data_IF_871293153463
#
_entry.id   IF_871293153463
#
_cell.length_a   1.000
_cell.length_b   1.000
_cell.length_c   1.000
_cell.angle_alpha   90.00
_cell.angle_beta   90.00
_cell.angle_gamma   90.00
#
_symmetry.space_group_name_H-M   'P 1'
#
loop_
_entity.id
_entity.type
_entity.pdbx_description
1 polymer ?
#
# COMPACT_ATOMS: atom_id res chain seq x y z
N UNK A 1 17.82 60.30 25.02
CA UNK A 1 16.87 59.33 24.14
C UNK A 1 17.81 58.22 23.82
N UNK A 2 18.21 57.42 24.94
CA UNK A 2 19.06 56.18 25.09
C UNK A 2 17.95 54.79 25.36
N UNK A 3 16.99 54.68 25.77
CA UNK A 3 16.18 53.60 26.91
C UNK A 3 15.21 52.56 25.67
N UNK A 4 15.60 52.76 24.45
CA UNK A 4 14.69 52.10 23.34
C UNK A 4 15.78 50.77 22.80
N UNK A 5 17.03 51.10 22.95
CA UNK A 5 17.92 49.91 22.63
C UNK A 5 18.08 48.78 23.75
N UNK A 6 18.96 49.10 24.78
CA UNK A 6 18.31 47.78 25.94
C UNK A 6 17.57 47.18 26.33
N UNK A 7 15.80 47.41 25.87
CA UNK A 7 15.27 46.85 26.17
C UNK A 7 14.94 45.56 24.93
N UNK A 8 15.42 45.99 23.81
CA UNK A 8 14.67 45.13 22.25
C UNK A 8 15.70 44.12 22.58
N UNK A 9 16.52 43.72 23.03
CA UNK A 9 17.67 42.27 23.59
C UNK A 9 16.98 41.95 23.90
N UNK A 10 16.57 41.89 25.43
CA UNK A 10 15.90 40.81 25.94
C UNK A 10 14.61 40.62 25.29
N UNK A 11 14.15 41.20 24.92
CA UNK A 11 12.81 40.87 24.34
C UNK A 11 12.63 39.81 22.80
N UNK A 12 13.73 40.65 22.42
CA UNK A 12 14.25 39.27 21.15
C UNK A 12 14.59 37.92 21.30
N UNK A 13 15.57 38.04 22.69
CA UNK A 13 16.33 36.83 22.96
C UNK A 13 14.73 36.30 23.71
N UNK A 14 13.69 36.64 24.29
CA UNK A 14 12.87 35.83 24.91
C UNK A 14 12.16 35.22 23.82
N UNK A 15 11.65 36.19 22.69
CA UNK A 15 11.21 35.78 21.39
C UNK A 15 11.57 34.60 20.89
N UNK A 16 12.77 34.47 20.57
CA UNK A 16 13.90 33.39 19.77
C UNK A 16 13.24 32.13 20.76
N UNK A 17 13.88 32.39 22.50
CA UNK A 17 13.34 31.06 23.23
C UNK A 17 12.42 30.46 23.48
N UNK A 18 11.33 31.47 23.40
CA UNK A 18 9.94 30.97 22.71
C UNK A 18 10.04 30.22 21.19
N UNK A 19 9.97 31.01 20.65
CA UNK A 19 10.63 30.35 18.96
C UNK A 19 11.30 28.74 18.70
N UNK A 20 12.44 28.75 19.69
CA UNK A 20 13.04 27.26 19.98
C UNK A 20 12.01 26.59 20.69
N UNK A 21 11.79 26.42 21.62
CA UNK A 21 11.01 25.74 22.57
C UNK A 21 9.94 25.43 21.44
N UNK A 22 8.72 26.01 20.69
CA UNK A 22 7.73 25.85 20.01
C UNK A 22 8.56 24.58 18.95
N UNK A 23 9.50 24.86 18.03
CA UNK A 23 10.70 23.98 16.82
C UNK A 23 10.68 23.20 17.48
N UNK A 24 11.19 22.66 18.94
CA UNK A 24 12.10 21.64 19.35
C UNK A 24 10.19 20.80 19.88
N UNK A 25 9.00 21.65 20.31
CA UNK A 25 8.03 20.89 20.67
C UNK A 25 7.65 19.90 19.07
N UNK A 26 7.91 20.42 17.94
CA UNK A 26 7.25 20.32 16.80
C UNK A 26 7.95 19.34 16.33
N UNK A 27 9.72 19.36 16.26
CA UNK A 27 10.13 17.87 15.97
C UNK A 27 10.25 16.94 17.10
N UNK A 28 9.59 17.22 18.30
CA UNK A 28 9.80 16.35 19.08
C UNK A 28 8.40 15.20 18.71
N UNK A 29 7.59 15.83 18.45
CA UNK A 29 6.51 15.62 18.12
C UNK A 29 6.23 14.55 16.59
N UNK A 30 6.81 15.01 15.78
CA UNK A 30 7.43 14.58 14.39
C UNK A 30 8.20 13.22 14.45
N UNK A 31 9.02 13.07 15.44
CA UNK A 31 9.56 12.05 15.65
C UNK A 31 8.69 10.66 16.30
N UNK A 32 8.00 11.32 17.13
CA UNK A 32 7.00 10.36 17.63
C UNK A 32 6.23 9.49 16.38
N UNK A 33 5.23 10.61 15.62
CA UNK A 33 4.72 10.71 14.51
C UNK A 33 5.58 9.24 13.32
N UNK A 34 6.56 9.71 13.25
CA UNK A 34 7.73 8.96 12.50
C UNK A 34 7.55 7.49 13.16
N UNK A 35 7.56 7.33 14.41
CA UNK A 35 7.90 5.96 15.31
C UNK A 35 6.84 5.22 14.95
N UNK A 36 5.18 5.97 15.09
CA UNK A 36 3.90 5.21 15.13
C UNK A 36 3.98 5.13 13.63
N UNK A 37 4.30 5.79 12.72
CA UNK A 37 3.97 5.43 11.03
C UNK A 37 5.02 4.40 10.80
N UNK A 38 6.32 4.10 11.29
CA UNK A 38 7.12 2.71 11.28
C UNK A 38 6.59 1.27 11.71
N UNK A 39 6.05 1.63 12.45
CA UNK A 39 5.12 0.03 13.16
C UNK A 39 4.09 0.34 12.31
N UNK A 40 3.17 0.94 11.88
CA UNK A 40 2.17 0.76 11.18
C UNK A 40 2.57 0.07 9.48
N UNK A 41 3.64 0.69 9.40
CA UNK A 41 4.23 -0.02 8.28
C UNK A 41 4.73 -1.22 7.85
N UNK A 42 5.55 -1.56 9.43
CA UNK A 42 5.84 -3.17 9.43
C UNK A 42 4.63 -3.72 10.16
N UNK A 43 3.65 -3.62 10.63
CA UNK A 43 2.95 -4.46 10.60
C UNK A 43 1.84 -4.66 9.33
N UNK A 44 1.45 -3.98 8.78
CA UNK A 44 1.22 -3.99 7.58
C UNK A 44 1.71 -4.50 6.52
N UNK A 45 3.17 -4.60 6.79
CA UNK A 45 3.82 -5.58 5.51
C UNK A 45 3.75 -7.07 5.77
N UNK A 46 3.77 -7.62 7.46
CA UNK A 46 3.19 -8.77 7.97
C UNK A 46 1.81 -9.12 7.34
N UNK A 47 0.65 -8.39 7.43
CA UNK A 47 -0.41 -8.41 6.43
C UNK A 47 -0.45 -9.20 5.31
N UNK A 48 0.52 -8.33 4.42
CA UNK A 48 1.19 -8.77 2.78
C UNK A 48 1.17 -9.77 3.13
N UNK A 49 2.04 -10.28 3.58
CA UNK A 49 3.03 -11.28 3.68
C UNK A 49 2.27 -12.09 4.25
N UNK A 50 1.59 -12.43 5.17
CA UNK A 50 0.26 -13.47 5.58
C UNK A 50 -0.90 -13.72 4.51
N UNK A 51 -1.09 -12.95 3.62
CA UNK A 51 -1.87 -12.50 2.59
C UNK A 51 -1.71 -13.19 1.28
N UNK A 52 0.08 -13.78 1.15
CA UNK A 52 0.81 -13.89 0.19
C UNK A 52 0.77 -15.48 0.20
N UNK A 53 0.62 -16.10 1.84
CA UNK A 53 0.82 -17.39 2.00
C UNK A 53 -0.92 -18.42 1.49
N UNK A 54 -1.34 -17.28 0.46
CA UNK A 54 -2.90 -17.85 0.44
C UNK A 54 -2.49 -19.10 -0.98
N UNK A 55 -3.16 -19.95 -1.03
CA UNK A 55 -3.47 -21.19 -2.09
C UNK A 55 -5.02 -21.59 -1.81
N UNK A 56 -5.51 -22.36 -3.40
CA UNK A 56 -6.15 -22.85 -3.01
C UNK A 56 -6.57 -23.82 -2.20
N UNK A 57 -6.05 -24.38 -1.52
CA UNK A 57 -6.75 -25.28 -0.12
C UNK A 57 -6.58 -24.09 0.78
N UNK A 58 -6.37 -23.90 1.13
CA UNK A 58 -6.00 -22.89 2.57
C UNK A 58 -6.63 -21.24 2.29
N UNK A 59 -7.43 -20.54 1.74
CA UNK A 59 -7.74 -19.71 1.46
C UNK A 59 -8.73 -18.95 2.50
N UNK A 60 -9.43 -19.84 3.10
CA UNK A 60 -10.70 -19.30 4.02
C UNK A 60 -9.21 -18.98 5.49
N UNK A 61 -9.07 -20.14 5.82
CA UNK A 61 -7.73 -20.10 7.03
C UNK A 61 -6.92 -18.67 7.04
N UNK A 62 -6.23 -18.69 5.92
CA UNK A 62 -5.51 -17.41 5.16
C UNK A 62 -5.86 -15.87 5.72
N UNK A 63 -7.12 -16.26 5.12
CA UNK A 63 -7.54 -14.58 4.53
C UNK A 63 -8.63 -14.54 6.48
N UNK A 64 -8.96 -15.73 7.02
CA UNK A 64 -9.67 -15.33 8.50
C UNK A 64 -8.03 -14.64 9.60
N UNK A 65 -6.76 -15.64 9.01
CA UNK A 65 -6.08 -14.64 9.96
C UNK A 65 -5.21 -13.29 9.48
N UNK A 66 -5.47 -13.04 8.11
CA UNK A 66 -4.93 -12.17 7.71
C UNK A 66 -6.00 -10.77 8.12
N UNK A 67 -7.56 -11.06 8.23
CA UNK A 67 -8.59 -10.09 8.78
C UNK A 67 -7.89 -9.65 10.47
N UNK A 68 -7.40 -10.45 10.75
CA UNK A 68 -7.33 -10.57 12.55
C UNK A 68 -5.97 -9.84 12.42
N UNK A 69 -4.95 -9.95 11.93
CA UNK A 69 -3.83 -9.44 11.62
C UNK A 69 -4.49 -7.75 10.80
N UNK A 70 -4.77 -7.48 10.32
CA UNK A 70 -5.44 -6.19 9.75
C UNK A 70 -6.26 -5.30 11.10
N UNK A 71 -6.62 -5.97 11.53
CA UNK A 71 -7.63 -5.32 12.75
C UNK A 71 -7.02 -5.11 13.88
N UNK A 72 -5.74 -6.03 14.31
CA UNK A 72 -4.70 -5.54 15.47
C UNK A 72 -4.25 -4.51 14.74
N UNK A 73 -3.83 -4.53 13.34
CA UNK A 73 -2.96 -3.01 12.71
C UNK A 73 -4.09 -1.67 12.92
N UNK A 74 -4.93 -1.98 12.47
CA UNK A 74 -6.51 -0.72 13.17
C UNK A 74 -6.12 -0.34 14.85
N UNK A 75 -6.29 -1.16 15.19
CA UNK A 75 -6.96 -1.19 16.56
C UNK A 75 -5.42 -0.53 17.16
N UNK A 76 -4.52 -1.30 17.27
CA UNK A 76 -3.63 -0.73 17.83
C UNK A 76 -2.37 0.13 17.31
N UNK A 77 -2.11 -0.32 16.11
CA UNK A 77 -1.19 0.89 15.17
C UNK A 77 -1.67 2.11 15.16
N UNK A 78 -2.77 2.10 14.00
CA UNK A 78 -3.73 3.02 13.68
C UNK A 78 -4.02 3.84 14.28
N UNK A 79 -4.61 2.82 15.58
CA UNK A 79 -5.20 3.69 16.55
C UNK A 79 -3.91 4.88 17.87
N UNK A 80 -2.55 4.12 17.94
CA UNK A 80 -1.35 5.10 18.99
C UNK A 80 -1.07 6.55 17.75
N UNK A 81 -1.06 6.05 16.27
CA UNK A 81 -0.60 7.09 15.11
C UNK A 81 -1.72 8.67 15.08
N UNK A 82 -3.01 7.73 15.39
CA UNK A 82 -4.05 8.91 15.45
C UNK A 82 -4.14 9.66 16.67
N UNK A 83 -3.75 9.51 17.78
CA UNK A 83 -3.40 9.84 18.43
C UNK A 83 -2.34 10.81 18.62
N UNK A 84 -1.51 10.40 18.29
CA UNK A 84 -0.39 11.51 18.01
C UNK A 84 -0.40 12.89 16.93
N UNK A 85 -1.67 12.23 15.87
CA UNK A 85 -2.13 13.69 15.21
C UNK A 85 -3.36 14.35 16.31
N UNK A 86 -3.51 15.50 16.01
CA UNK A 86 -4.11 16.41 16.57
C UNK A 86 -4.23 18.03 15.72
N UNK A 87 -6.02 17.89 15.72
CA UNK A 87 -6.43 19.24 14.63
C UNK A 87 -5.20 19.51 13.39
N UNK A 88 -4.25 20.71 13.52
CA UNK A 88 -3.94 21.11 12.25
C UNK A 88 -2.83 20.28 11.72
N UNK A 89 -2.65 18.90 12.46
CA UNK A 89 -1.21 17.71 13.05
C UNK A 89 -1.02 17.16 11.16
N UNK A 90 -2.23 17.09 10.46
CA UNK A 90 -2.46 16.12 9.55
C UNK A 90 -1.90 16.38 8.07
N UNK A 91 -2.24 17.79 8.15
CA UNK A 91 -1.50 18.78 6.45
C UNK A 91 0.20 19.07 7.09
N UNK A 92 0.23 19.39 8.46
CA UNK A 92 1.85 19.63 8.98
C UNK A 92 2.99 18.25 8.83
N UNK A 93 2.19 17.39 9.38
CA UNK A 93 3.03 16.31 9.70
C UNK A 93 2.68 15.11 8.39
N UNK A 94 2.10 15.05 7.31
CA UNK A 94 1.80 14.29 6.15
C UNK A 94 3.11 13.27 5.92
N UNK A 95 4.05 13.79 5.52
CA UNK A 95 5.23 13.79 5.41
C UNK A 95 6.10 12.45 6.40
N UNK A 96 5.39 13.47 7.62
CA UNK A 96 6.17 12.05 8.72
C UNK A 96 5.08 10.42 8.83
N UNK A 97 4.10 10.82 8.29
CA UNK A 97 3.02 9.40 8.53
C UNK A 97 2.94 8.83 7.21
N UNK A 98 2.88 9.68 6.23
CA UNK A 98 2.26 8.98 4.68
C UNK A 98 2.97 7.75 4.41
N UNK A 99 3.94 7.48 4.72
CA UNK A 99 4.40 5.98 4.40
C UNK A 99 4.12 4.53 4.96
N UNK A 100 3.70 5.12 6.16
CA UNK A 100 2.36 3.85 7.10
C UNK A 100 1.16 4.24 6.35
N UNK A 101 0.58 4.99 6.43
CA UNK A 101 -1.17 5.11 5.67
C UNK A 101 -0.52 4.59 3.74
N UNK A 102 0.34 4.45 3.55
CA UNK A 102 0.31 4.60 1.96
C UNK A 102 0.83 2.32 2.23
N UNK A 103 1.18 1.82 3.00
CA UNK A 103 1.80 0.49 3.03
C UNK A 103 0.24 -0.11 3.92
N UNK A 104 -0.64 0.97 4.67
CA UNK A 104 -1.45 0.20 5.41
C UNK A 104 -2.82 -0.21 4.23
N UNK A 105 -3.09 0.96 3.44
CA UNK A 105 -3.87 0.79 2.46
C UNK A 105 -3.99 -0.70 1.46
N UNK A 106 -2.04 -0.40 0.79
CA UNK A 106 -1.84 -1.38 0.08
C UNK A 106 -2.51 -2.88 1.07
N UNK A 107 -2.13 -2.83 2.19
CA UNK A 107 -2.41 -4.11 3.15
C UNK A 107 -4.01 -4.49 3.03
N UNK A 108 -4.65 -3.78 3.07
CA UNK A 108 -6.00 -3.46 2.93
C UNK A 108 -6.92 -3.78 2.04
N UNK A 109 -6.54 -3.01 0.81
CA UNK A 109 -6.60 -3.31 -0.34
C UNK A 109 -6.51 -3.96 -0.85
N UNK A 110 -5.18 -5.50 -1.22
CA UNK A 110 -4.57 -6.28 -1.22
C UNK A 110 -5.68 -7.33 -0.42
N UNK A 111 -5.63 -7.24 0.75
CA UNK A 111 -6.71 -8.34 1.51
C UNK A 111 -8.33 -8.09 0.63
N UNK A 112 -8.89 -6.63 0.81
CA UNK A 112 -10.11 -6.75 0.13
C UNK A 112 -9.97 -7.54 -0.93
N UNK A 113 -8.94 -7.38 -1.75
CA UNK A 113 -9.37 -7.76 -3.29
C UNK A 113 -8.93 -9.52 -3.51
N UNK A 114 -8.37 -10.29 -2.69
CA UNK A 114 -8.43 -11.07 -2.26
C UNK A 114 -9.47 -12.13 -1.21
N UNK A 115 -10.55 -11.23 -0.50
CA UNK A 115 -11.60 -11.57 -0.44
C UNK A 115 -13.04 -11.54 -0.83
N UNK A 116 -12.89 -10.43 -2.03
CA UNK A 116 -14.30 -9.95 -2.68
C UNK A 116 -13.90 -9.94 -4.30
N UNK A 117 -12.46 -9.52 -4.58
CA UNK A 117 -12.22 -9.55 -5.64
C UNK A 117 -12.60 -8.02 -6.51
N UNK A 118 -12.58 -7.01 -5.36
CA UNK A 118 -13.17 -5.71 -5.73
C UNK A 118 -12.14 -5.09 -5.16
N UNK A 119 -11.91 -3.92 -5.41
CA UNK A 119 -10.87 -2.40 -4.74
C UNK A 119 -12.15 -1.97 -3.65
N UNK A 120 -11.05 -1.94 -2.22
CA UNK A 120 -11.76 -1.53 -1.59
C UNK A 120 -11.51 0.33 -1.54
N UNK A 121 -13.01 0.94 -1.09
CA UNK A 121 -13.01 2.04 -1.45
C UNK A 121 -12.20 3.16 -0.46
N UNK A 122 -11.84 4.32 -0.59
CA UNK A 122 -11.00 5.18 0.59
C UNK A 122 -12.43 5.06 1.40
N UNK A 123 -13.39 5.85 1.37
CA UNK A 123 -14.54 5.97 1.91
C UNK A 123 -14.87 4.34 3.05
N UNK A 124 -14.77 3.71 2.41
CA UNK A 124 -14.63 2.71 3.49
C UNK A 124 -13.85 2.35 4.49
N UNK A 125 -12.61 2.93 3.88
CA UNK A 125 -11.06 2.94 4.82
C UNK A 125 -11.47 3.33 5.58
N UNK A 126 -12.03 5.03 5.50
CA UNK A 126 -12.02 6.04 6.37
C UNK A 126 -12.64 5.82 7.46
N UNK A 127 -14.11 5.02 7.15
CA UNK A 127 -15.40 4.95 8.49
C UNK A 127 -14.76 3.77 8.88
N UNK A 128 -13.42 2.95 8.63
CA UNK A 128 -12.98 2.15 9.74
C UNK A 128 -12.19 2.87 11.21
N UNK A 129 -11.41 3.83 10.13
CA UNK A 129 -10.83 4.99 10.80
C UNK A 129 -11.21 6.05 12.10
N UNK A 130 -12.97 6.01 11.36
CA UNK A 130 -13.30 7.10 12.37
C UNK A 130 -13.32 6.82 13.74
N UNK A 131 -13.69 5.37 14.26
CA UNK A 131 -13.79 5.46 15.57
C UNK A 131 -12.65 5.11 16.20
N UNK A 132 -11.22 5.29 15.93
CA UNK A 132 -10.44 5.91 16.34
C UNK A 132 -9.97 7.40 17.14
N UNK A 133 -10.93 7.92 16.39
CA UNK A 133 -10.58 9.26 16.87
C UNK A 133 -11.38 9.71 17.99
N UNK A 134 -11.13 10.66 18.84
CA UNK A 134 -11.85 11.55 19.87
C UNK A 134 -12.90 12.33 18.77
N UNK A 135 -14.38 12.34 19.29
CA UNK A 135 -14.85 12.66 18.86
C UNK A 135 -15.62 14.34 18.80
N UNK A 136 -14.45 14.89 19.72
CA UNK A 136 -14.40 16.11 19.78
C UNK A 136 -13.39 17.22 19.20
N UNK A 137 -12.39 16.07 18.45
CA UNK A 137 -11.28 16.55 17.03
C UNK A 137 -11.85 15.72 15.83
N UNK A 138 -11.25 16.70 14.90
CA UNK A 138 -11.64 16.09 13.70
C UNK A 138 -10.52 14.49 12.92
N UNK A 139 -11.26 13.64 12.45
CA UNK A 139 -10.93 12.11 12.74
C UNK A 139 -9.71 12.76 11.33
N UNK A 140 -8.58 11.43 11.53
CA UNK A 140 -7.50 11.40 10.77
C UNK A 140 -8.51 10.70 9.45
N UNK A 141 -8.78 11.34 8.53
CA UNK A 141 -8.47 10.94 7.07
C UNK A 141 -7.62 10.40 5.93
N UNK A 142 -7.67 9.61 5.51
CA UNK A 142 -6.58 9.04 4.29
C UNK A 142 -7.31 10.32 3.33
N UNK A 143 -5.81 10.75 2.99
CA UNK A 143 -6.47 11.79 1.97
C UNK A 143 -6.18 10.70 0.58
N UNK A 144 -6.58 11.34 -0.63
CA UNK A 144 -6.91 11.02 -2.00
C UNK A 144 -5.73 10.78 -2.58
N UNK A 145 -4.43 11.28 -2.12
CA UNK A 145 -2.99 11.25 -2.58
C UNK A 145 -2.23 9.93 -2.07
N UNK A 146 -2.65 9.41 -0.72
CA UNK A 146 -2.05 8.38 0.27
C UNK A 146 -2.71 7.43 -0.43
N UNK A 147 -3.81 7.34 -0.79
CA UNK A 147 -4.94 6.21 -1.32
C UNK A 147 -4.49 5.97 -2.40
N UNK A 148 -4.39 6.67 -3.72
CA UNK A 148 -3.59 6.78 -4.80
C UNK A 148 -2.08 5.73 -5.12
N UNK A 149 -1.83 6.57 -3.90
CA UNK A 149 -0.03 5.58 -4.00
C UNK A 149 0.03 4.00 -3.61
N UNK A 150 -0.69 3.94 -2.61
CA UNK A 150 -1.06 2.71 -1.74
C UNK A 150 -1.50 1.78 -2.95
N UNK A 151 -2.58 2.09 -3.53
CA UNK A 151 -3.34 1.39 -4.59
C UNK A 151 -2.48 0.82 -5.50
N UNK A 152 -1.44 2.03 -5.99
CA UNK A 152 -0.71 1.87 -6.96
C UNK A 152 0.39 0.91 -6.24
N UNK A 153 1.08 0.73 -5.56
CA UNK A 153 1.66 -0.25 -4.74
C UNK A 153 1.09 -2.15 -4.53
N UNK A 154 -0.25 -1.02 -4.50
CA UNK A 154 -0.85 -3.14 -4.53
C UNK A 154 -0.81 -3.75 -5.84
N UNK A 155 -0.69 -2.87 -7.00
CA UNK A 155 -0.52 -3.70 -8.59
C UNK A 155 0.81 -4.67 -8.21
N UNK A 156 2.52 -4.30 -7.70
CA UNK A 156 2.72 -5.09 -7.71
C UNK A 156 2.74 -6.47 -6.61
N UNK A 157 1.68 -6.36 -5.71
CA UNK A 157 1.92 -7.23 -4.81
C UNK A 157 0.98 -8.35 -5.55
N UNK A 158 0.09 -8.13 -6.40
CA UNK A 158 -1.04 -8.53 -7.35
C UNK A 158 -0.56 -8.86 -8.16
N UNK A 159 1.21 -8.60 -8.99
CA UNK A 159 1.78 -9.02 -10.06
C UNK A 159 2.39 -10.22 -9.15
N UNK A 160 2.73 -10.65 -7.86
CA UNK A 160 3.62 -11.42 -6.70
C UNK A 160 2.52 -12.66 -7.18
N UNK A 161 1.56 -12.16 -6.55
CA UNK A 161 0.63 -13.08 -6.99
C UNK A 161 -0.16 -14.24 -7.36
N UNK A 162 -0.13 -13.38 -8.57
CA UNK A 162 -0.40 -13.83 -10.03
C UNK A 162 0.26 -15.32 -10.56
N UNK A 163 1.62 -14.37 -10.41
CA UNK A 163 2.46 -15.09 -10.81
C UNK A 163 2.58 -16.46 -10.00
N UNK A 164 3.00 -16.21 -8.49
CA UNK A 164 2.44 -17.70 -7.77
C UNK A 164 1.37 -18.50 -7.97
N UNK A 165 0.03 -17.60 -7.98
CA UNK A 165 -0.91 -18.44 -8.60
C UNK A 165 -1.12 -19.43 -9.96
N UNK A 166 -0.21 -18.77 -11.44
CA UNK A 166 -0.07 -18.91 -12.73
C UNK A 166 0.92 -20.77 -11.90
N UNK A 167 1.40 -20.42 -11.41
CA UNK A 167 2.82 -22.13 -11.08
C UNK A 167 1.66 -22.95 -10.13
N UNK A 168 0.50 -22.46 -9.53
CA UNK A 168 -0.10 -23.07 -8.97
C UNK A 168 -1.00 -23.88 -9.71
N UNK A 169 -1.26 -23.31 -10.90
CA UNK A 169 -1.92 -23.69 -12.28
C UNK A 169 -3.26 -23.12 -11.97
N UNK A 170 -3.11 -22.16 -11.27
CA UNK A 170 -4.84 -21.15 -11.11
C UNK A 170 -4.84 -20.35 -11.79
N UNK A 171 -4.89 -20.62 -13.27
CA UNK A 171 -5.01 -19.47 -14.46
C UNK A 171 -5.94 -18.56 -14.86
N UNK A 172 -7.10 -19.08 -14.26
CA UNK A 172 -8.34 -18.15 -14.14
C UNK A 172 -8.62 -16.91 -12.93
N UNK A 173 -7.87 -17.95 -12.27
CA UNK A 173 -7.47 -16.44 -10.96
C UNK A 173 -6.56 -15.48 -11.37
N UNK A 174 -5.32 -16.07 -11.81
CA UNK A 174 -4.13 -15.02 -12.54
C UNK A 174 -4.72 -13.89 -13.88
N UNK A 175 -6.01 -14.69 -14.36
CA UNK A 175 -6.29 -13.34 -15.17
C UNK A 175 -7.10 -12.49 -14.37
N UNK A 176 -8.33 -12.87 -13.87
CA UNK A 176 -9.07 -11.75 -12.82
C UNK A 176 -7.91 -10.70 -12.20
N UNK A 177 -6.86 -11.52 -11.52
CA UNK A 177 -5.60 -10.61 -10.92
C UNK A 177 -4.98 -9.40 -12.08
N UNK A 178 -5.02 -10.00 -13.95
CA UNK A 178 -4.78 -9.35 -14.60
C UNK A 178 -5.53 -8.33 -15.34
N UNK A 179 -6.60 -8.39 -15.49
CA UNK A 179 -7.63 -7.57 -15.78
C UNK A 179 -7.67 -6.35 -14.52
N UNK A 180 -7.41 -6.92 -13.48
CA UNK A 180 -8.01 -5.96 -11.79
C UNK A 180 -6.74 -4.72 -12.42
N UNK A 181 -5.33 -5.06 -12.53
CA UNK A 181 -4.66 -4.69 -12.34
C UNK A 181 -4.34 -3.48 -13.84
N UNK A 182 -4.60 -3.89 -14.57
CA UNK A 182 -5.13 -2.77 -16.14
C UNK A 182 -6.23 -2.64 -15.93
N UNK A 183 -7.27 -2.64 -15.40
CA UNK A 183 -7.84 -1.24 -15.24
C UNK A 183 -7.40 -0.02 -14.40
N UNK A 184 -7.05 -0.74 -12.81
CA UNK A 184 -6.42 -0.03 -12.11
C UNK A 184 -5.37 0.99 -13.18
N UNK A 185 -4.37 0.55 -13.84
CA UNK A 185 -3.66 0.95 -14.54
C UNK A 185 -4.10 2.38 -15.74
N UNK A 186 -5.39 1.55 -16.01
CA UNK A 186 -6.14 2.31 -17.08
C UNK A 186 -6.77 3.93 -16.52
N UNK A 187 -7.39 3.38 -15.77
CA UNK A 187 -7.95 4.81 -14.75
C UNK A 187 -7.08 5.78 -14.30
N UNK A 188 -5.90 5.13 -13.42
CA UNK A 188 -4.69 5.95 -13.11
C UNK A 188 -3.88 6.59 -14.22
N UNK A 189 -4.05 6.61 -15.41
CA UNK A 189 -3.48 7.30 -16.71
C UNK A 189 -4.50 8.41 -16.79
N UNK A 190 -5.25 8.03 -16.72
CA UNK A 190 -6.07 9.03 -17.15
C UNK A 190 -5.99 10.38 -15.53
N UNK A 191 -6.07 10.06 -14.58
CA UNK A 191 -5.81 11.22 -13.21
C UNK A 191 -4.31 11.65 -13.19
N UNK A 192 -3.14 10.77 -13.34
CA UNK A 192 -1.98 11.16 -12.67
C UNK A 192 -1.14 12.56 -13.76
N UNK A 193 -2.16 12.48 -14.99
CA UNK A 193 -1.73 14.76 -15.56
C UNK A 193 -1.80 15.24 -15.16
N UNK A 194 -3.39 15.01 -13.91
CA UNK A 194 -3.80 16.31 -13.42
C UNK A 194 -3.47 16.52 -12.23
N UNK A 195 -2.66 15.50 -11.37
CA UNK A 195 -2.10 15.49 -10.39
C UNK A 195 -0.82 16.52 -9.52
N UNK A 196 -1.04 17.41 -8.88
CA UNK A 196 -0.13 18.27 -8.15
C UNK A 196 1.08 17.39 -7.81
N UNK A 197 2.30 17.64 -8.26
CA UNK A 197 3.83 16.99 -7.82
C UNK A 197 4.14 15.52 -8.03
N UNK A 198 3.64 15.38 -9.18
CA UNK A 198 3.07 13.93 -9.79
C UNK A 198 4.82 12.87 -9.78
N UNK A 199 6.00 13.35 -9.27
CA UNK A 199 7.21 12.69 -9.97
C UNK A 199 7.03 11.12 -8.98
N UNK A 200 6.19 11.37 -7.71
CA UNK A 200 6.47 9.82 -6.85
C UNK A 200 5.34 8.51 -7.95
N UNK A 201 4.33 9.29 -8.05
CA UNK A 201 3.28 8.82 -9.22
C UNK A 201 4.05 8.24 -10.19
N UNK A 202 4.59 8.94 -11.06
CA UNK A 202 5.11 8.84 -12.31
C UNK A 202 6.05 7.65 -12.61
N UNK A 203 6.77 7.58 -11.44
CA UNK A 203 7.98 6.66 -10.82
C UNK A 203 6.66 4.72 -10.88
N UNK A 204 5.47 5.29 -9.90
CA UNK A 204 4.18 4.16 -9.32
C UNK A 204 4.51 4.07 -10.94
N UNK A 205 3.40 4.76 -11.78
CA UNK A 205 2.87 3.94 -13.09
C UNK A 205 4.07 3.33 -13.82
N UNK A 206 5.22 3.44 -13.91
CA UNK A 206 6.34 2.94 -14.61
C UNK A 206 5.98 1.18 -13.87
N UNK A 207 6.51 1.36 -12.85
CA UNK A 207 6.36 0.41 -11.91
C UNK A 207 5.44 -0.64 -12.32
N UNK A 208 3.77 -0.35 -11.97
CA UNK A 208 2.45 -0.57 -12.38
C UNK A 208 2.81 -1.29 -13.86
N UNK A 209 3.03 -0.43 -14.35
CA UNK A 209 2.97 -0.93 -15.88
C UNK A 209 3.99 -2.46 -16.43
N UNK A 210 5.22 -2.26 -15.63
CA UNK A 210 6.09 -3.20 -15.60
C UNK A 210 5.16 -4.50 -15.11
N UNK A 211 4.64 -4.30 -14.01
CA UNK A 211 3.92 -5.46 -13.15
C UNK A 211 2.72 -5.78 -13.13
N UNK A 212 1.96 -5.21 -14.60
CA UNK A 212 1.25 -5.58 -15.73
C UNK A 212 1.28 -6.48 -16.47
N UNK A 213 2.81 -5.83 -17.53
CA UNK A 213 3.38 -6.67 -18.17
C UNK A 213 3.74 -7.76 -17.58
N UNK A 214 4.48 -7.95 -16.71
CA UNK A 214 4.43 -9.19 -16.08
C UNK A 214 3.83 -10.64 -16.12
N UNK A 215 2.71 -10.31 -15.60
CA UNK A 215 1.49 -10.78 -15.21
C UNK A 215 0.69 -11.10 -17.13
N UNK A 216 0.70 -9.98 -17.53
CA UNK A 216 0.52 -10.88 -19.18
C UNK A 216 1.68 -11.88 -19.79
N UNK A 217 2.79 -11.28 -19.68
CA UNK A 217 3.53 -12.21 -20.53
C UNK A 217 3.50 -13.80 -20.34
N UNK A 218 3.06 -13.49 -18.72
CA UNK A 218 3.29 -15.22 -17.72
C UNK A 218 2.02 -15.53 -18.55
N UNK A 219 0.71 -15.18 -18.30
CA UNK A 219 -0.66 -15.65 -18.86
C UNK A 219 -0.46 -16.28 -20.28
N UNK A 220 0.12 -15.01 -20.91
CA UNK A 220 -0.04 -15.62 -22.61
C UNK A 220 1.45 -16.83 -22.85
N UNK A 221 2.47 -16.39 -22.11
CA UNK A 221 3.86 -17.79 -21.61
C UNK A 221 2.64 -18.89 -21.49
N UNK A 222 2.08 -19.42 -20.88
CA UNK A 222 1.08 -20.31 -20.37
C UNK A 222 0.10 -20.90 -21.19
N UNK A 223 -0.46 -19.94 -21.74
CA UNK A 223 -1.67 -19.75 -22.59
C UNK A 223 -0.95 -20.70 -24.36
N UNK A 224 -0.05 -20.16 -24.80
CA UNK A 224 0.45 -20.86 -25.96
C UNK A 224 1.04 -22.18 -25.76
N UNK A 225 1.97 -22.07 -24.62
CA UNK A 225 2.40 -23.82 -24.29
C UNK A 225 1.31 -24.81 -23.53
N UNK A 226 -0.16 -24.44 -23.23
CA UNK A 226 -1.37 -25.23 -23.26
C UNK A 226 -1.73 -25.79 -24.37
N UNK A 227 -1.12 -24.84 -25.66
CA UNK A 227 -2.64 -24.66 -26.66
C UNK A 227 -1.39 -25.57 -28.02
N UNK A 228 -0.36 -26.10 -27.60
CA UNK A 228 1.00 -26.61 -28.15
C UNK A 228 0.55 -27.96 -27.81
N UNK A 229 0.16 -28.56 -26.40
CA UNK A 229 -0.31 -29.73 -25.81
C UNK A 229 -1.78 -30.33 -25.90
N UNK A 230 -2.47 -30.12 -26.81
CA UNK A 230 -3.30 -31.23 -27.39
C UNK A 230 -2.94 -32.63 -27.00
N UNK A 231 -3.39 -33.11 -25.83
CA UNK A 231 -3.54 -34.37 -25.49
C UNK A 231 -3.79 -35.54 -26.85
N UNK A 232 -3.20 -36.04 -27.69
CA UNK A 232 -3.63 -36.86 -28.24
C UNK A 232 -4.02 -37.92 -27.50
N UNK A 233 -5.47 -38.22 -28.07
CA UNK A 233 -6.30 -39.04 -27.11
C UNK A 233 -5.72 -40.72 -26.76
N UNK A 234 -5.25 -40.58 -25.83
CA UNK A 234 -4.64 -42.10 -25.04
C UNK A 234 -3.81 -42.45 -24.07
N UNK A 235 -2.87 -41.18 -23.99
CA UNK A 235 -1.51 -41.47 -22.84
C UNK A 235 -1.83 -41.11 -21.74
N UNK A 236 -2.50 -42.17 -20.57
CA UNK A 236 -2.54 -41.70 -19.25
C UNK A 236 -1.30 -41.85 -19.07
N UNK A 237 -0.19 -40.97 -18.98
CA UNK A 237 1.14 -41.00 -17.83
C UNK A 237 1.19 -39.50 -16.97
N UNK A 238 1.18 -39.40 -15.90
CA UNK A 238 0.88 -38.48 -15.06
C UNK A 238 2.28 -37.39 -15.16
N UNK A 239 3.23 -37.56 -15.42
CA UNK A 239 4.69 -37.42 -15.84
C UNK A 239 5.68 -36.44 -17.04
N UNK A 240 5.29 -35.25 -17.22
CA UNK A 240 6.21 -34.20 -17.39
C UNK A 240 6.04 -33.03 -17.56
N UNK A 241 5.64 -32.20 -15.81
CA UNK A 241 5.65 -30.61 -15.66
C UNK A 241 6.75 -30.50 -15.23
N UNK A 242 7.95 -29.38 -15.92
CA UNK A 242 9.18 -29.05 -15.87
C UNK A 242 10.37 -29.92 -16.37
N UNK A 243 10.36 -28.98 -17.54
CA UNK A 243 12.13 -29.03 -18.00
C UNK A 243 12.21 -28.05 -18.44
N UNK A 244 13.14 -26.99 -18.19
CA UNK A 244 13.47 -25.84 -18.04
C UNK A 244 14.05 -24.98 -19.57
N UNK A 245 14.03 -24.19 -19.98
CA UNK A 245 15.02 -23.57 -21.19
C UNK A 245 15.70 -22.90 -20.46
N UNK A 246 17.17 -23.65 -21.29
CA UNK A 246 18.46 -23.26 -20.92
C UNK A 246 18.61 -21.51 -21.71
N UNK A 247 18.93 -20.65 -21.24
CA UNK A 247 19.78 -19.71 -21.56
C UNK A 247 20.22 -19.19 -23.10
N UNK A 248 19.64 -18.67 -23.90
CA UNK A 248 20.11 -18.59 -25.47
C UNK A 248 20.97 -17.34 -24.76
N UNK A 249 22.57 -17.02 -25.06
CA UNK A 249 22.72 -15.21 -25.34
C UNK A 249 22.85 -15.00 -26.68
N UNK A 250 22.29 -13.65 -26.92
CA UNK A 250 23.08 -13.12 -28.36
C UNK A 250 22.69 -11.66 -27.76
#
# INVERSE_FOLDING_TARGET
>A
MATSSTAIEPALKEAFSRYTQCLNDLNDKRERVVKASRDVTMNSKKVIFQVHRMSKYNKVEVLEKAEKDLAAVTDQYMSRLVKELQGTDFWKLRRAYSPGIQEYVEAATFYGFCKSGTLLKLDEINKTLLPLSDPSLDPLQINILDYILGVADLTGELMRLAIGRISDGELEFAEKICRFARDVYRELTLVVPHMDDSSDMKTKMDVMLQSVMKIENACFGVHVRGSEYIPLLGSNDPSSFLVGVPDIEL
#
